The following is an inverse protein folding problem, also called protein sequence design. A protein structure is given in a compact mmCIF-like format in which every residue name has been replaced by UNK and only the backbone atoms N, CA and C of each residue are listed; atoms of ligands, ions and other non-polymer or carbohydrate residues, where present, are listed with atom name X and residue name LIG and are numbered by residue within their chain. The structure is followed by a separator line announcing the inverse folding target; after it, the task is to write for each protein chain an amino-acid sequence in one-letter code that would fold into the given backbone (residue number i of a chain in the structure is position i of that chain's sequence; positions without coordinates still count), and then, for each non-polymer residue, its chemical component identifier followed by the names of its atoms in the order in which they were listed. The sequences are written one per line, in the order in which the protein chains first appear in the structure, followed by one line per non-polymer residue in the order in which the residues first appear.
data_IF_749753280388
#
_entry.id   IF_749753280388
#
_cell.length_a   1.000
_cell.length_b   1.000
_cell.length_c   1.000
_cell.angle_alpha   90.00
_cell.angle_beta   90.00
_cell.angle_gamma   90.00
#
_symmetry.space_group_name_H-M   'P 1'
#
loop_
_entity.id
_entity.type
_entity.pdbx_description
1 polymer ?
#
# COMPACT_ATOMS: atom_id res chain seq x y z
N UNK A 1 -16.57 -7.16 1.09
CA UNK A 1 -17.21 -8.26 1.22
C UNK A 1 -17.50 -8.93 -0.17
N UNK A 2 -17.32 -8.38 -1.35
CA UNK A 2 -17.67 -9.00 -2.40
C UNK A 2 -16.79 -10.35 -3.36
N UNK A 3 -15.64 -9.81 -2.77
CA UNK A 3 -15.11 -11.49 -3.57
C UNK A 3 -15.89 -12.64 -2.81
N UNK A 4 -16.07 -12.24 -1.94
CA UNK A 4 -16.36 -13.51 -1.05
C UNK A 4 -17.67 -14.31 -1.94
N UNK A 5 -18.59 -12.68 -1.83
CA UNK A 5 -20.17 -13.01 -2.38
C UNK A 5 -19.60 -13.69 -3.95
N UNK A 6 -18.77 -13.31 -4.00
CA UNK A 6 -18.67 -14.11 -5.97
C UNK A 6 -17.62 -15.06 -5.89
N UNK A 7 -17.84 -16.19 -4.47
CA UNK A 7 -17.07 -17.32 -4.89
C UNK A 7 -15.58 -17.11 -5.04
N UNK A 8 -14.68 -16.09 -5.37
CA UNK A 8 -13.58 -16.25 -5.85
C UNK A 8 -12.46 -17.17 -4.89
N UNK A 9 -12.31 -18.13 -5.18
CA UNK A 9 -10.85 -18.92 -4.84
C UNK A 9 -9.49 -19.00 -5.52
N UNK A 10 -8.97 -19.32 -4.69
CA UNK A 10 -7.36 -19.20 -5.35
C UNK A 10 -7.53 -20.22 -6.59
N UNK A 11 -7.91 -21.77 -6.14
CA UNK A 11 -8.06 -22.89 -7.65
C UNK A 11 -9.37 -22.64 -8.02
N UNK A 12 -10.09 -21.85 -8.20
CA UNK A 12 -10.76 -21.76 -9.52
C UNK A 12 -11.17 -20.39 -10.39
N UNK A 13 -10.31 -19.56 -9.74
CA UNK A 13 -10.20 -18.71 -10.35
C UNK A 13 -8.97 -18.25 -10.70
N UNK A 14 -7.69 -19.02 -10.20
CA UNK A 14 -6.57 -18.73 -10.36
C UNK A 14 -6.19 -17.65 -9.22
N UNK A 15 -4.42 -18.00 -9.35
CA UNK A 15 -3.59 -17.18 -8.30
C UNK A 15 -3.74 -15.20 -8.41
N UNK A 16 -3.10 -15.28 -9.46
CA UNK A 16 -3.35 -13.55 -10.10
C UNK A 16 -5.10 -12.48 -9.81
N UNK A 17 -6.05 -13.33 -10.33
CA UNK A 17 -7.81 -13.16 -10.06
C UNK A 17 -7.77 -13.13 -8.62
N UNK A 18 -7.68 -13.76 -8.24
CA UNK A 18 -7.82 -13.94 -6.30
C UNK A 18 -7.07 -13.42 -5.18
N UNK A 19 -5.79 -12.63 -5.85
CA UNK A 19 -4.81 -11.69 -5.17
C UNK A 19 -5.65 -10.36 -5.38
N UNK A 20 -5.81 -10.37 -6.90
CA UNK A 20 -6.73 -8.76 -7.26
C UNK A 20 -7.60 -8.39 -6.41
N UNK A 21 -8.81 -9.07 -6.52
CA UNK A 21 -9.98 -8.89 -6.11
C UNK A 21 -10.00 -8.83 -4.22
N UNK A 22 -9.46 -10.34 -3.71
CA UNK A 22 -9.44 -10.72 -1.88
C UNK A 22 -8.47 -9.92 -1.53
N UNK A 23 -7.00 -9.11 -1.86
CA UNK A 23 -6.27 -8.74 -1.08
C UNK A 23 -6.53 -6.97 -1.63
N UNK A 24 -6.21 -6.65 -2.91
CA UNK A 24 -5.58 -5.57 -3.62
C UNK A 24 -7.19 -4.83 -3.51
N UNK A 25 -7.97 -5.49 -4.37
CA UNK A 25 -9.78 -4.52 -4.12
C UNK A 25 -10.38 -5.00 -2.70
N UNK A 26 -9.99 -5.45 -1.81
CA UNK A 26 -10.45 -5.62 -0.28
C UNK A 26 -9.93 -4.57 0.45
N UNK A 27 -8.69 -4.42 0.37
CA UNK A 27 -8.05 -3.58 1.53
C UNK A 27 -8.36 -2.09 0.70
N UNK A 28 -8.20 -1.50 -0.60
CA UNK A 28 -8.92 -0.46 -0.85
C UNK A 28 -10.47 -0.23 -0.61
N UNK A 29 -11.40 -1.11 -0.64
CA UNK A 29 -12.83 -0.95 -0.03
C UNK A 29 -12.51 -0.78 1.68
N UNK A 30 -11.57 -1.58 2.27
CA UNK A 30 -11.43 -1.61 3.92
C UNK A 30 -11.23 0.09 4.16
N UNK A 31 -10.33 0.88 3.52
CA UNK A 31 -9.88 2.15 3.49
C UNK A 31 -10.72 3.14 3.78
N UNK A 32 -11.76 2.54 2.16
CA UNK A 32 -12.69 3.59 1.56
C UNK A 32 -14.09 3.82 2.69
N UNK A 33 -13.81 2.80 3.35
CA UNK A 33 -15.42 2.08 4.24
C UNK A 33 -15.12 2.65 5.42
N UNK A 34 -13.84 2.92 6.33
CA UNK A 34 -13.49 3.39 7.25
C UNK A 34 -12.82 5.06 7.16
N UNK A 35 -12.97 5.46 6.09
CA UNK A 35 -12.02 6.99 5.67
C UNK A 35 -11.17 6.58 6.25
N UNK A 36 -9.85 5.80 6.36
CA UNK A 36 -8.18 6.10 6.62
C UNK A 36 -8.10 6.51 5.89
N UNK A 37 -7.14 7.61 6.29
CA UNK A 37 -6.05 8.12 4.85
C UNK A 37 -4.79 8.00 5.21
N UNK A 38 -4.45 7.42 6.56
CA UNK A 38 -3.05 6.92 6.22
C UNK A 38 -3.55 4.66 6.39
N UNK A 39 -2.23 4.11 5.95
CA UNK A 39 -2.08 2.79 5.99
C UNK A 39 -0.99 2.33 6.58
N UNK A 40 -0.54 1.75 7.27
CA UNK A 40 0.76 1.19 7.88
C UNK A 40 1.07 -0.43 7.29
N UNK A 41 2.00 -0.13 6.48
CA UNK A 41 2.30 -1.72 5.71
C UNK A 41 3.64 -2.25 6.58
N UNK A 42 4.18 -3.60 6.38
CA UNK A 42 5.49 -4.08 6.70
C UNK A 42 6.33 -4.41 5.76
N UNK A 43 5.66 -3.64 4.63
CA UNK A 43 6.62 -4.25 3.65
C UNK A 43 8.34 -3.82 3.73
N UNK A 44 9.19 -4.40 3.25
CA UNK A 44 10.73 -3.88 3.46
C UNK A 44 11.71 -3.39 1.72
N UNK A 45 12.82 -3.07 2.24
CA UNK A 45 13.56 -2.86 0.50
C UNK A 45 14.08 -4.14 0.09
N UNK A 46 14.62 -5.25 1.14
CA UNK A 46 15.24 -6.40 0.85
C UNK A 46 14.20 -7.25 0.39
N UNK A 47 13.23 -7.04 0.50
CA UNK A 47 12.12 -8.40 0.54
C UNK A 47 12.00 -8.80 -1.26
N UNK A 48 12.42 -7.36 -1.84
CA UNK A 48 12.26 -7.44 -3.50
C UNK A 48 12.97 -6.34 -4.53
N UNK A 49 13.44 -6.41 -5.24
CA UNK A 49 14.77 -6.04 -5.97
C UNK A 49 13.72 -4.46 -6.43
N UNK A 50 12.47 -4.33 -6.69
CA UNK A 50 12.05 -3.18 -7.50
C UNK A 50 11.41 -2.50 -6.19
N UNK A 51 11.73 -2.65 -4.91
CA UNK A 51 11.65 -1.95 -3.81
C UNK A 51 12.58 -1.24 -3.37
N UNK A 52 13.88 -1.23 -3.87
CA UNK A 52 14.94 -0.71 -3.24
C UNK A 52 14.99 1.12 -3.52
N UNK A 53 13.68 1.33 -4.34
CA UNK A 53 13.68 2.85 -4.40
C UNK A 53 12.12 3.17 -3.73
N UNK A 54 12.02 2.29 -2.74
CA UNK A 54 10.66 3.00 -2.15
C UNK A 54 10.61 4.26 -1.19
N UNK A 55 9.81 4.71 -0.70
CA UNK A 55 9.56 5.83 0.10
C UNK A 55 9.36 5.08 1.36
N UNK A 56 9.56 5.78 2.34
CA UNK A 56 9.15 5.09 4.15
C UNK A 56 7.18 5.45 3.41
N UNK A 57 7.03 7.15 2.78
CA UNK A 57 5.88 7.41 3.36
C UNK A 57 5.08 7.51 1.02
N UNK A 58 4.65 6.78 1.08
CA UNK A 58 4.22 6.38 -0.77
C UNK A 58 2.55 7.24 -0.05
N UNK A 59 2.45 8.31 -1.12
CA UNK A 59 1.49 9.26 -1.28
C UNK A 59 0.37 8.63 -2.25
N UNK A 60 -0.73 8.57 -2.25
CA UNK A 60 -2.11 8.08 -3.19
C UNK A 60 -2.56 9.31 -3.18
N UNK A 61 -2.89 9.21 -4.30
CA UNK A 61 -4.44 10.24 -5.20
C UNK A 61 -5.70 9.91 -4.46
N UNK A 62 -6.38 10.89 -4.70
CA UNK A 62 -7.77 10.94 -4.30
C UNK A 62 -8.78 9.19 -5.09
N UNK A 63 -8.20 8.73 -5.95
CA UNK A 63 -8.40 7.61 -7.25
C UNK A 63 -7.31 6.66 -6.78
N UNK A 64 -6.73 6.56 -5.24
CA UNK A 64 -5.70 5.67 -4.76
C UNK A 64 -4.86 5.29 -5.86
N UNK A 65 -4.61 5.76 -7.12
CA UNK A 65 -3.56 5.96 -7.38
C UNK A 65 -2.39 6.59 -6.86
N UNK A 66 -0.79 5.63 -7.58
CA UNK A 66 0.16 6.11 -7.73
C UNK A 66 0.60 7.20 -8.81
N UNK A 67 1.27 8.36 -8.45
CA UNK A 67 2.07 9.30 -9.28
C UNK A 67 3.51 9.38 -8.44
N UNK A 68 4.52 9.47 -9.84
CA UNK A 68 5.65 9.48 -9.02
C UNK A 68 6.20 10.97 -8.60
N UNK A 69 5.34 11.70 -9.75
CA UNK A 69 5.75 13.37 -9.48
C UNK A 69 5.15 14.11 -8.04
N UNK A 70 4.01 13.33 -7.69
CA UNK A 70 3.66 13.38 -6.33
C UNK A 70 4.14 12.79 -5.12
N UNK A 71 5.17 12.27 -5.09
CA UNK A 71 5.98 11.23 -4.50
C UNK A 71 6.99 12.22 -3.40
N UNK A 72 7.46 12.65 -2.37
CA UNK A 72 7.66 13.95 -2.05
C UNK A 72 9.33 13.57 -1.27
N UNK A 73 10.41 14.44 -1.27
CA UNK A 73 11.83 13.93 -0.68
C UNK A 73 12.03 13.64 0.97
N UNK A 74 12.51 12.81 1.16
CA UNK A 74 12.37 12.36 2.30
C UNK A 74 13.76 12.64 3.07
N UNK A 75 14.05 13.89 3.65
CA UNK A 75 15.33 14.46 3.89
C UNK A 75 15.60 13.88 5.35
N UNK A 76 16.83 13.33 5.84
CA UNK A 76 16.98 12.90 7.45
C UNK A 76 15.62 12.08 7.29
N UNK A 77 15.08 12.41 8.63
CA UNK A 77 14.35 11.91 9.34
C UNK A 77 13.00 12.91 9.25
N UNK A 78 12.68 13.77 8.45
CA UNK A 78 11.96 15.07 8.32
C UNK A 78 10.93 14.40 7.15
N UNK A 79 9.68 14.07 7.50
CA UNK A 79 8.65 13.79 6.64
C UNK A 79 7.53 14.78 6.50
N UNK A 80 7.38 15.16 5.25
CA UNK A 80 6.55 15.47 4.71
C UNK A 80 4.78 14.87 4.73
N UNK A 81 4.26 15.46 5.10
CA UNK A 81 2.74 13.84 6.00
C UNK A 81 1.13 14.92 5.68
N UNK A 82 1.58 16.00 5.12
CA UNK A 82 0.21 16.84 4.42
C UNK A 82 -0.89 16.38 3.33
N UNK A 83 -1.80 16.13 3.55
CA UNK A 83 -2.85 15.41 2.22
C UNK A 83 -3.57 16.47 2.00
N UNK A 84 -4.33 16.26 0.80
CA UNK A 84 -5.24 16.80 0.31
C UNK A 84 -6.78 16.23 0.34
N UNK A 85 -7.65 16.67 0.67
CA UNK A 85 -9.15 15.64 1.28
C UNK A 85 -9.44 14.70 0.24
N UNK A 86 -9.17 13.04 0.56
CA UNK A 86 -9.57 12.25 -0.42
C UNK A 86 -8.28 11.57 -1.00
N UNK A 87 -7.03 12.23 -0.80
CA UNK A 87 -5.78 11.69 -0.70
C UNK A 87 -5.27 10.66 0.54
N UNK A 88 -4.80 9.84 0.54
CA UNK A 88 -4.06 8.82 1.45
C UNK A 88 -2.58 8.66 1.37
N UNK A 89 -1.98 8.07 2.11
CA UNK A 89 -0.71 7.46 2.49
C UNK A 89 -0.55 5.96 2.57
N UNK A 90 0.20 5.52 2.01
CA UNK A 90 0.93 4.45 2.74
C UNK A 90 2.09 4.08 3.21
N UNK A 91 2.24 3.93 4.71
CA UNK A 91 3.63 4.16 5.79
C UNK A 91 4.31 2.88 6.08
N UNK A 92 5.40 2.70 5.57
CA UNK A 92 6.65 1.59 5.85
C UNK A 92 7.63 1.71 6.85
N UNK A 93 7.18 1.94 8.09
CA UNK A 93 8.33 1.79 8.86
C UNK A 93 9.27 0.88 8.89
N UNK A 94 9.20 0.02 8.75
CA UNK A 94 10.30 -1.14 8.26
C UNK A 94 10.95 -1.36 7.57
N UNK A 95 11.19 -0.22 6.25
CA UNK A 95 11.73 0.02 5.06
C UNK A 95 12.92 -0.21 4.90
N UNK A 96 13.66 -0.20 6.38
CA UNK A 96 15.36 -0.43 6.39
C UNK A 96 15.56 -1.26 6.97
N UNK A 97 14.46 -1.80 7.62
CA UNK A 97 14.79 -3.28 8.49
C UNK A 97 15.22 -4.38 7.36
N UNK A 98 16.64 -5.30 7.71
CA UNK A 98 16.51 -6.93 6.85
C UNK A 98 15.92 -7.78 7.81
N UNK A 99 15.97 -9.03 7.15
CA UNK A 99 15.19 -10.02 7.68
C UNK A 99 15.59 -10.57 8.77
N UNK A 100 17.04 -10.51 9.21
CA UNK A 100 17.80 -10.45 10.21
C UNK A 100 17.63 -9.64 11.63
N UNK A 101 16.94 -8.36 10.85
CA UNK A 101 16.85 -7.22 12.12
C UNK A 101 14.67 -7.29 12.88
N UNK A 102 14.00 -8.30 11.84
CA UNK A 102 12.81 -8.41 12.60
C UNK A 102 13.04 -9.56 13.58
#
# INVERSE_FOLDING_TARGET
QEGVRAGIGPISHGASVHVDVMKVAALRQALAQHGFDAAIGGARRDEEKSRAKERIFSHRNAQQRWDPRQQRPELWNVYNTRLAPGESMRVFPLSNWTELDV
#
